data_IF_519232467397
#
_entry.id   IF_519232467397
#
_cell.length_a   1.000
_cell.length_b   1.000
_cell.length_c   1.000
_cell.angle_alpha   90.00
_cell.angle_beta   90.00
_cell.angle_gamma   90.00
#
_symmetry.space_group_name_H-M   'P 1'
#
loop_
_entity.id
_entity.type
_entity.pdbx_description
1 polymer ?
#
# COMPACT_ATOMS: atom_id res chain seq x y z
N UNK A 1 2.31 36.99 7.80
CA UNK A 1 1.05 36.86 7.29
C UNK A 1 1.09 35.82 6.04
N UNK A 2 0.95 34.53 5.92
CA UNK A 2 1.03 33.72 4.36
C UNK A 2 -0.36 33.94 3.99
N UNK A 3 -0.64 34.16 2.31
CA UNK A 3 -1.59 34.37 2.02
C UNK A 3 -1.71 33.03 0.52
N UNK A 4 -2.88 32.47 0.58
CA UNK A 4 -3.31 30.97 -0.52
C UNK A 4 -4.47 31.40 -0.86
N UNK A 5 -4.41 31.27 -2.26
CA UNK A 5 -5.80 31.61 -3.07
C UNK A 5 -5.71 30.16 -4.01
N UNK A 6 -7.25 29.74 -4.01
CA UNK A 6 -7.30 27.67 -5.01
C UNK A 6 -8.57 28.56 -5.73
N UNK A 7 -8.14 28.52 -7.00
CA UNK A 7 -8.79 28.82 -8.40
C UNK A 7 -9.15 27.34 -9.40
N UNK A 8 -10.56 26.50 -8.82
CA UNK A 8 -11.14 25.73 -9.01
C UNK A 8 -11.67 25.74 -10.50
N UNK A 9 -11.79 26.67 -11.48
CA UNK A 9 -11.72 26.51 -12.99
C UNK A 9 -10.22 26.72 -13.56
N UNK A 10 -8.96 26.93 -13.02
CA UNK A 10 -8.12 26.33 -13.47
C UNK A 10 -7.36 24.91 -13.10
N UNK A 11 -7.90 24.23 -13.75
CA UNK A 11 -6.91 22.42 -13.71
C UNK A 11 -5.64 22.57 -14.68
N UNK A 12 -4.71 22.14 -13.65
CA UNK A 12 -3.01 21.95 -13.97
C UNK A 12 -2.89 20.73 -14.43
N UNK A 13 -3.05 19.55 -13.80
CA UNK A 13 -2.93 18.51 -14.74
C UNK A 13 -3.90 16.94 -13.61
N UNK A 14 -3.98 15.62 -14.54
CA UNK A 14 -4.38 14.58 -13.48
C UNK A 14 -3.38 14.09 -12.39
N UNK A 15 -3.75 14.18 -10.97
CA UNK A 15 -3.07 13.31 -9.94
C UNK A 15 -3.29 11.98 -10.57
N UNK A 16 -2.19 11.21 -10.91
CA UNK A 16 -1.87 9.68 -10.88
C UNK A 16 -2.31 9.31 -9.65
N UNK A 17 -2.97 7.72 -9.56
CA UNK A 17 -3.08 7.32 -8.35
C UNK A 17 -1.37 6.81 -7.96
N UNK A 18 -0.97 6.38 -8.83
CA UNK A 18 0.17 5.69 -8.40
C UNK A 18 1.63 6.46 -8.00
N UNK A 19 1.24 7.62 -7.81
CA UNK A 19 2.28 8.50 -6.87
C UNK A 19 1.74 7.95 -5.47
N UNK A 20 0.69 7.27 -5.50
CA UNK A 20 0.71 6.88 -3.93
C UNK A 20 0.99 4.90 -3.87
N UNK A 21 1.84 4.92 -4.77
CA UNK A 21 2.03 3.57 -4.86
C UNK A 21 2.82 3.20 -3.14
N UNK A 22 2.92 1.68 -3.27
CA UNK A 22 3.98 1.12 -2.49
C UNK A 22 5.17 0.32 -2.78
N UNK A 23 6.05 -0.15 -1.97
CA UNK A 23 7.38 -1.13 -2.12
C UNK A 23 7.17 -2.09 -1.29
N UNK A 24 7.33 -3.56 -1.39
CA UNK A 24 7.92 -4.83 -0.76
C UNK A 24 8.92 -5.14 -1.26
N UNK A 25 9.81 -5.67 -0.10
CA UNK A 25 11.16 -6.19 -0.53
C UNK A 25 11.57 -7.53 0.98
N UNK A 26 11.94 -8.26 0.16
CA UNK A 26 12.22 -9.74 1.28
C UNK A 26 13.81 -9.03 1.99
N UNK A 27 13.21 -8.58 2.37
CA UNK A 27 14.07 -7.87 3.66
C UNK A 27 13.57 -7.62 5.24
N UNK A 28 14.46 -8.02 6.23
CA UNK A 28 13.86 -8.13 7.40
C UNK A 28 12.14 -8.98 7.54
N UNK A 29 11.35 -8.39 8.03
CA UNK A 29 9.98 -8.79 8.45
C UNK A 29 9.30 -8.11 7.57
N UNK A 30 9.48 -7.74 6.17
CA UNK A 30 8.83 -6.80 5.27
C UNK A 30 7.77 -8.25 4.58
N UNK A 31 7.75 -9.24 3.83
CA UNK A 31 7.20 -10.27 3.59
C UNK A 31 6.88 -11.34 4.62
N UNK A 32 8.21 -12.31 4.81
CA UNK A 32 7.77 -12.96 6.21
C UNK A 32 7.19 -12.68 7.36
N UNK A 33 6.51 -12.83 7.95
CA UNK A 33 5.10 -12.52 9.22
C UNK A 33 4.48 -11.31 9.10
N UNK A 34 5.01 -9.94 8.27
CA UNK A 34 4.91 -8.95 7.57
C UNK A 34 3.09 -9.15 6.53
N UNK A 35 3.64 -9.63 6.06
CA UNK A 35 2.52 -9.95 4.82
C UNK A 35 2.02 -11.15 4.90
N UNK A 36 3.08 -12.30 4.48
CA UNK A 36 2.52 -13.80 4.23
C UNK A 36 3.18 -14.41 5.88
N UNK A 37 1.97 -15.50 6.23
CA UNK A 37 2.47 -16.28 7.24
C UNK A 37 2.46 -17.42 7.29
N UNK A 38 1.98 -17.75 5.96
CA UNK A 38 1.80 -19.25 5.42
C UNK A 38 0.48 -20.04 5.43
N UNK A 39 0.13 -20.77 4.76
CA UNK A 39 -1.07 -21.35 4.83
C UNK A 39 -1.79 -22.34 6.67
N UNK A 40 -0.95 -22.30 6.49
CA UNK A 40 -0.90 -23.80 8.45
C UNK A 40 -0.95 -22.98 9.38
N UNK A 41 -0.07 -21.52 9.10
CA UNK A 41 -0.51 -20.20 10.21
C UNK A 41 -1.58 -20.31 10.88
N UNK A 42 -1.86 -20.44 12.58
CA UNK A 42 -2.61 -20.23 13.68
C UNK A 42 -3.20 -18.67 13.29
N UNK A 43 -2.07 -17.64 12.75
CA UNK A 43 -3.04 -16.34 12.49
C UNK A 43 -3.77 -16.35 11.13
N UNK A 44 -4.91 -15.78 11.22
CA UNK A 44 -5.93 -15.46 10.11
C UNK A 44 -5.47 -15.24 8.61
N UNK A 45 -5.51 -15.88 7.56
CA UNK A 45 -5.04 -16.20 6.46
C UNK A 45 -5.84 -16.30 5.71
N UNK A 46 -5.70 -15.42 4.04
CA UNK A 46 -6.24 -16.73 2.89
C UNK A 46 -4.69 -16.79 1.97
N UNK A 47 -4.46 -17.97 1.29
CA UNK A 47 -3.12 -18.45 0.90
C UNK A 47 -2.22 -17.83 1.41
N UNK A 48 -2.09 -18.11 2.65
CA UNK A 48 -0.52 -17.61 3.49
C UNK A 48 -0.89 -16.81 3.51
N UNK A 49 -1.58 -15.34 3.32
CA UNK A 49 -1.37 -13.70 3.34
C UNK A 49 -2.51 -13.71 4.79
N UNK A 50 -1.98 -13.03 5.53
CA UNK A 50 -2.53 -12.55 7.25
C UNK A 50 -3.60 -11.32 6.54
N UNK A 51 -4.85 -11.36 6.72
CA UNK A 51 -6.05 -10.98 6.54
C UNK A 51 -6.32 -9.66 7.06
N UNK A 52 -5.04 -9.28 7.86
CA UNK A 52 -5.76 -8.23 8.47
C UNK A 52 -4.85 -6.85 7.96
N UNK A 53 -3.55 -7.14 7.63
CA UNK A 53 -2.58 -6.36 6.72
C UNK A 53 -3.73 -6.38 5.22
N UNK A 54 -3.97 -7.57 4.33
CA UNK A 54 -4.67 -7.70 3.06
C UNK A 54 -5.93 -6.02 3.30
N UNK A 55 -6.65 -6.49 4.28
CA UNK A 55 -7.64 -5.37 4.74
C UNK A 55 -7.69 -4.42 5.08
N UNK A 56 -6.23 -4.07 5.56
CA UNK A 56 -5.61 -2.67 5.82
C UNK A 56 -5.33 -1.83 4.78
N UNK A 57 -4.42 -2.29 3.66
CA UNK A 57 -4.04 -2.40 2.27
C UNK A 57 -5.27 -1.66 1.22
N UNK A 58 -6.59 -2.73 1.36
CA UNK A 58 -7.60 -2.31 0.45
C UNK A 58 -8.18 -1.51 1.30
N UNK A 59 -8.19 -0.41 2.31
CA UNK A 59 -9.25 0.04 3.00
C UNK A 59 -8.02 1.68 2.28
N UNK A 60 -6.69 1.45 2.38
CA UNK A 60 -6.08 2.98 2.21
C UNK A 60 -5.76 2.90 0.47
N UNK A 61 -6.19 1.91 -0.67
CA UNK A 61 -6.09 1.97 -1.53
C UNK A 61 -5.23 1.89 -2.29
N UNK A 62 -3.97 1.06 -1.98
CA UNK A 62 -3.16 0.60 -2.40
C UNK A 62 -3.55 0.42 -4.18
N UNK A 63 -2.49 1.53 -4.55
CA UNK A 63 -3.12 1.54 -6.40
C UNK A 63 -2.24 0.43 -7.09
N UNK A 64 -0.49 0.38 -6.66
CA UNK A 64 0.49 -0.32 -7.36
C UNK A 64 1.35 -0.71 -6.27
N UNK A 65 1.65 -2.07 -6.04
CA UNK A 65 3.03 -2.50 -5.18
C UNK A 65 4.19 -3.21 -5.98
N UNK A 66 5.05 -2.31 -5.92
CA UNK A 66 6.79 -2.96 -6.26
C UNK A 66 7.31 -4.38 -5.34
N UNK A 67 7.34 -4.89 -5.89
CA UNK A 67 8.35 -6.17 -5.51
C UNK A 67 9.50 -6.95 -6.95
N UNK A 68 10.37 -7.25 -6.34
CA UNK A 68 11.15 -8.08 -4.81
C UNK A 68 11.61 -7.25 -4.27
N UNK A 69 12.25 -5.85 -4.50
CA UNK A 69 13.48 -5.72 -3.82
C UNK A 69 13.97 -4.48 -5.01
N UNK A 70 15.33 -4.19 -4.05
CA UNK A 70 15.86 -3.67 -5.03
C UNK A 70 15.48 -2.42 -6.10
#
# INVERSE_FOLDING_TARGET
MAKLVINTNRKLNKIHKEIQGHFSEHLGRCIYEGIYVGEESEIPNVNGMRTDVVEALKQIKVPVLRWPGG
#
